data_IF_230814889196
#
_entry.id   IF_230814889196
#
_cell.length_a   1.000
_cell.length_b   1.000
_cell.length_c   1.000
_cell.angle_alpha   90.00
_cell.angle_beta   90.00
_cell.angle_gamma   90.00
#
_symmetry.space_group_name_H-M   'P 1'
#
loop_
_entity.id
_entity.type
_entity.pdbx_description
1 polymer ?
#
# COMPACT_ATOMS: atom_id res chain seq x y z
N UNK A 1 35.54 -1.95 -31.04
CA UNK A 1 35.18 -2.20 -29.49
C UNK A 1 33.92 -1.75 -29.60
N UNK A 2 32.62 -2.19 -29.40
CA UNK A 2 31.22 -1.73 -29.53
C UNK A 2 31.16 -1.81 -27.59
N UNK A 3 30.91 -1.19 -26.92
CA UNK A 3 30.41 -1.04 -25.42
C UNK A 3 29.05 -1.25 -25.79
N UNK A 4 28.10 -2.27 -25.41
CA UNK A 4 26.49 -2.20 -24.69
C UNK A 4 27.09 -1.92 -23.59
N UNK A 5 26.84 -0.49 -23.62
CA UNK A 5 26.23 -0.11 -22.07
C UNK A 5 24.60 -0.55 -21.89
N UNK A 6 24.60 -1.72 -20.63
CA UNK A 6 23.35 -1.98 -20.03
C UNK A 6 22.96 -1.23 -19.32
N UNK A 7 21.93 -0.37 -19.89
CA UNK A 7 21.13 0.43 -19.02
C UNK A 7 20.25 -0.04 -18.11
N UNK A 8 20.93 -0.29 -17.15
CA UNK A 8 19.85 -0.85 -15.93
C UNK A 8 18.75 -0.01 -15.98
N UNK A 9 17.49 -0.76 -16.20
CA UNK A 9 16.41 0.43 -15.87
C UNK A 9 16.25 1.36 -14.54
N UNK A 10 17.09 2.11 -14.01
CA UNK A 10 16.51 2.74 -13.32
C UNK A 10 14.48 2.90 -13.38
N UNK A 11 14.07 1.87 -12.68
CA UNK A 11 12.98 1.58 -12.23
C UNK A 11 13.13 2.68 -11.09
N UNK A 12 13.13 4.23 -11.28
CA UNK A 12 12.84 5.55 -10.48
C UNK A 12 11.54 4.92 -9.93
N UNK A 13 10.81 4.32 -8.87
CA UNK A 13 9.67 3.72 -8.33
C UNK A 13 8.97 4.95 -8.35
N UNK A 14 8.14 5.78 -9.57
CA UNK A 14 7.21 7.02 -9.37
C UNK A 14 6.39 6.58 -8.46
N UNK A 15 6.69 6.56 -7.30
CA UNK A 15 5.83 6.35 -6.18
C UNK A 15 4.12 8.06 -6.71
N UNK A 16 3.60 7.64 -7.51
CA UNK A 16 2.35 8.20 -7.84
C UNK A 16 1.24 8.23 -6.34
N UNK A 17 0.80 9.55 -6.21
CA UNK A 17 -0.15 9.97 -5.13
C UNK A 17 -1.09 9.72 -5.36
N UNK A 18 -1.95 9.25 -4.97
CA UNK A 18 -3.05 8.56 -5.40
C UNK A 18 -4.57 9.50 -4.63
N UNK A 19 -5.22 9.61 -3.69
CA UNK A 19 -5.66 10.47 -3.08
C UNK A 19 -5.30 9.82 -1.72
N UNK A 20 -5.98 10.77 -0.24
CA UNK A 20 -5.70 10.54 1.20
C UNK A 20 -6.55 8.98 1.48
N UNK A 21 -6.51 8.22 2.33
CA UNK A 21 -7.08 7.47 2.71
C UNK A 21 -8.59 8.08 4.10
N UNK A 22 -9.57 7.41 3.84
CA UNK A 22 -10.75 8.21 4.49
C UNK A 22 -10.40 7.39 5.86
N UNK A 23 -9.75 6.45 6.43
CA UNK A 23 -9.99 6.19 7.99
C UNK A 23 -8.31 7.11 8.46
N UNK A 24 -7.25 7.19 8.17
CA UNK A 24 -6.27 7.81 9.01
C UNK A 24 -5.96 9.05 8.27
N UNK A 25 -6.71 9.57 7.27
CA UNK A 25 -6.19 10.71 6.28
C UNK A 25 -5.01 10.94 5.94
N UNK A 26 -4.02 10.26 6.25
CA UNK A 26 -2.80 10.01 5.53
C UNK A 26 -2.88 9.82 3.77
N UNK A 27 -1.86 10.11 2.95
CA UNK A 27 -1.96 10.37 1.59
C UNK A 27 -1.65 8.59 1.60
N UNK A 28 -2.09 8.28 0.03
CA UNK A 28 -1.86 6.76 -0.54
C UNK A 28 -0.90 7.06 -0.96
N UNK A 29 0.09 6.08 -1.63
CA UNK A 29 0.94 6.12 -2.70
C UNK A 29 0.38 4.62 -3.31
N UNK A 30 0.43 4.89 -4.44
CA UNK A 30 0.50 4.00 -5.66
C UNK A 30 1.75 2.41 -5.43
N UNK A 31 2.87 2.51 -5.04
CA UNK A 31 3.30 1.16 -3.88
C UNK A 31 2.63 0.37 -3.15
N UNK A 32 1.47 1.28 -2.35
CA UNK A 32 0.90 0.55 -1.63
C UNK A 32 -0.66 0.02 -1.65
N UNK A 33 -0.65 -1.10 -0.99
CA UNK A 33 -2.17 -1.98 -1.57
C UNK A 33 -3.09 -1.12 -1.02
N UNK A 34 -4.35 -1.12 -2.01
CA UNK A 34 -5.39 -0.10 -1.38
C UNK A 34 -6.58 -0.62 -1.48
N UNK A 35 -7.44 -0.29 -0.85
CA UNK A 35 -8.77 -1.29 -0.87
C UNK A 35 -9.97 -0.03 -1.69
N UNK A 36 -11.08 0.05 -2.13
CA UNK A 36 -11.61 1.03 -2.89
C UNK A 36 -13.33 0.40 -2.15
N UNK A 37 -14.06 1.09 -1.02
CA UNK A 37 -15.52 0.85 -1.14
C UNK A 37 -16.09 1.83 -0.92
N UNK A 38 -17.46 1.56 -2.06
CA UNK A 38 -18.59 3.01 -2.28
C UNK A 38 -17.91 4.02 -3.46
N UNK A 39 -16.91 4.44 -2.51
CA UNK A 39 -16.23 5.71 -3.47
C UNK A 39 -15.20 6.34 -2.63
N UNK A 40 -14.87 5.14 -1.44
CA UNK A 40 -13.58 5.72 -0.96
C UNK A 40 -12.47 4.97 -0.99
N UNK A 41 -11.53 5.71 -0.40
CA UNK A 41 -9.78 5.13 -0.74
C UNK A 41 -9.82 4.65 0.79
N UNK A 42 -8.96 3.35 1.24
CA UNK A 42 -8.39 3.18 2.07
C UNK A 42 -7.17 2.13 2.09
N UNK A 43 -6.35 2.85 2.97
CA UNK A 43 -4.79 1.56 3.04
C UNK A 43 -5.19 0.42 3.18
N UNK A 44 -5.33 -1.01 2.65
CA UNK A 44 -5.21 -2.40 2.95
C UNK A 44 -5.48 -2.63 4.30
N UNK A 45 -4.02 -2.57 5.16
CA UNK A 45 -4.31 -2.16 6.51
C UNK A 45 -4.74 -1.58 7.74
N UNK A 46 -5.26 -0.13 7.17
CA UNK A 46 -6.38 0.87 7.64
C UNK A 46 -7.89 -0.10 7.55
N UNK A 47 -8.36 -0.67 6.46
CA UNK A 47 -9.83 -1.12 6.38
C UNK A 47 -9.32 -2.51 6.89
N UNK A 48 -8.54 -3.38 6.90
CA UNK A 48 -8.21 -5.08 7.86
C UNK A 48 -8.64 -4.61 9.29
N UNK A 49 -7.60 -3.73 9.88
CA UNK A 49 -7.80 -3.08 11.24
C UNK A 49 -9.06 -2.72 11.77
N UNK A 50 -9.91 -1.94 10.94
CA UNK A 50 -11.73 -1.46 10.71
C UNK A 50 -12.44 -2.87 11.26
N UNK A 51 -11.91 -3.93 10.08
CA UNK A 51 -12.91 -5.33 10.29
C UNK A 51 -12.52 -6.17 11.52
N UNK A 52 -11.38 -5.97 12.04
CA UNK A 52 -10.72 -6.65 13.39
C UNK A 52 -10.97 -5.95 14.53
N UNK A 53 -10.84 -4.44 14.38
CA UNK A 53 -11.86 -4.16 15.36
C UNK A 53 -13.28 -4.39 15.72
N UNK A 54 -13.99 -4.65 14.84
CA UNK A 54 -15.51 -5.06 14.16
C UNK A 54 -15.58 -7.13 15.19
N UNK A 55 -14.24 -7.50 14.80
CA UNK A 55 -14.35 -9.04 15.47
C UNK A 55 -13.08 -9.33 15.97
N UNK A 56 -12.91 -8.79 17.53
CA UNK A 56 -11.52 -9.34 18.52
C UNK A 56 -11.21 -11.09 18.00
N UNK A 57 -10.51 -11.49 17.06
CA UNK A 57 -10.16 -12.21 17.01
C UNK A 57 -9.01 -12.59 15.97
N UNK A 58 -8.23 -11.87 15.86
CA UNK A 58 -6.61 -12.28 14.70
C UNK A 58 -5.47 -12.06 15.75
N UNK A 59 -5.47 -12.60 16.99
CA UNK A 59 -4.07 -12.59 17.13
C UNK A 59 -3.41 -13.10 15.68
N UNK A 60 -2.03 -12.28 15.63
CA UNK A 60 -1.08 -12.72 14.83
C UNK A 60 -0.13 -13.33 15.70
N UNK A 61 -0.01 -14.40 16.25
CA UNK A 61 1.24 -15.04 16.81
C UNK A 61 2.81 -15.17 15.65
N UNK A 62 3.48 -14.37 15.95
CA UNK A 62 4.67 -13.86 15.40
C UNK A 62 5.29 -15.33 15.48
N UNK A 63 5.81 -15.35 14.45
CA UNK A 63 7.38 -16.98 14.29
C UNK A 63 8.62 -15.70 14.42
N UNK A 64 9.24 -16.20 15.01
CA UNK A 64 10.74 -15.77 15.88
C UNK A 64 11.57 -16.60 14.54
#
# INVERSE_FOLDING_TARGET
MMYCAKLKPATAEKNFLLVKCALCAKDMMLSEGSVILGSKWYHENCFESKQTIANPKRHKIGAD
#
